data_IF_831811917058
#
_entry.id   IF_831811917058
#
_cell.length_a   1.000
_cell.length_b   1.000
_cell.length_c   1.000
_cell.angle_alpha   90.00
_cell.angle_beta   90.00
_cell.angle_gamma   90.00
#
_symmetry.space_group_name_H-M   'P 1'
#
loop_
_entity.id
_entity.type
_entity.pdbx_description
1 polymer ?
#
# COMPACT_ATOMS: atom_id res chain seq x y z
N UNK A 1 24.20 -18.15 -5.68
CA UNK A 1 24.47 -16.64 -5.32
C UNK A 1 24.15 -16.16 -3.97
N UNK A 2 24.45 -15.91 -2.88
CA UNK A 2 23.97 -15.76 -2.21
C UNK A 2 24.06 -14.16 -2.13
N UNK A 3 23.18 -13.61 -1.51
CA UNK A 3 22.51 -12.24 -1.14
C UNK A 3 21.53 -12.24 0.08
N UNK A 4 22.39 -12.00 1.07
CA UNK A 4 22.54 -11.95 1.67
C UNK A 4 21.76 -9.89 2.32
N UNK A 5 20.44 -9.90 2.89
CA UNK A 5 20.16 -8.08 3.15
C UNK A 5 20.41 -7.97 4.98
N UNK A 6 21.71 -7.40 5.46
CA UNK A 6 21.61 -7.04 7.04
C UNK A 6 20.32 -6.16 6.74
N UNK A 7 19.88 -6.55 7.96
CA UNK A 7 18.70 -5.41 8.88
C UNK A 7 19.70 -4.65 9.83
N UNK A 8 20.18 -3.37 9.34
CA UNK A 8 20.55 -2.26 9.69
C UNK A 8 19.29 -1.42 11.39
N UNK A 9 19.21 -1.93 12.29
CA UNK A 9 18.28 -1.17 13.27
C UNK A 9 19.21 -0.40 13.58
N UNK A 10 18.38 0.91 13.51
CA UNK A 10 18.56 2.23 13.86
C UNK A 10 18.78 2.53 15.67
N UNK A 11 19.62 3.47 16.15
CA UNK A 11 19.82 3.75 17.05
C UNK A 11 20.28 4.98 17.30
N UNK A 12 19.23 5.81 17.73
CA UNK A 12 19.70 6.87 18.45
C UNK A 12 20.57 8.22 18.10
N UNK A 13 19.17 9.16 18.63
CA UNK A 13 19.70 10.24 19.67
C UNK A 13 20.24 11.65 18.76
N UNK A 14 19.14 12.87 18.55
CA UNK A 14 19.10 14.24 18.71
C UNK A 14 20.79 14.70 18.59
N UNK A 15 20.77 16.00 18.23
CA UNK A 15 20.93 17.51 18.30
C UNK A 15 20.64 18.84 17.69
N UNK A 16 19.92 19.75 18.17
CA UNK A 16 19.34 21.14 17.84
C UNK A 16 20.59 21.80 17.46
N UNK A 17 20.43 22.84 16.14
CA UNK A 17 21.10 24.40 15.99
C UNK A 17 19.92 25.13 15.21
N UNK A 18 19.50 26.19 15.95
CA UNK A 18 19.13 27.02 14.85
C UNK A 18 20.58 28.13 14.41
N UNK A 19 20.37 28.42 12.89
CA UNK A 19 20.55 29.64 12.25
C UNK A 19 20.04 29.78 10.72
N UNK A 20 19.84 30.56 10.44
CA UNK A 20 19.67 31.92 9.82
C UNK A 20 20.06 32.50 8.72
N UNK A 21 19.21 33.77 7.99
CA UNK A 21 19.24 34.32 7.12
C UNK A 21 18.49 33.71 6.01
N UNK A 22 18.01 34.28 5.09
CA UNK A 22 17.84 35.93 4.91
C UNK A 22 17.78 35.99 3.67
N UNK A 23 16.56 36.82 3.01
CA UNK A 23 17.08 37.61 1.67
C UNK A 23 16.09 37.01 0.27
N UNK A 24 14.90 38.28 0.21
CA UNK A 24 14.43 37.97 -1.03
C UNK A 24 15.13 38.54 -2.36
N UNK A 25 13.98 37.89 -3.60
CA UNK A 25 14.27 38.28 -5.33
C UNK A 25 13.63 37.88 -6.00
N UNK A 26 12.90 39.33 -6.68
CA UNK A 26 11.65 39.02 -7.70
C UNK A 26 12.70 39.18 -8.81
N UNK A 27 11.91 38.33 -9.70
CA UNK A 27 13.05 37.85 -11.52
C UNK A 27 11.71 36.83 -12.52
N UNK A 28 10.81 37.74 -12.71
CA UNK A 28 10.87 37.68 -14.17
C UNK A 28 11.21 36.21 -15.35
N UNK A 29 10.41 35.66 -16.16
CA UNK A 29 11.41 35.05 -17.40
C UNK A 29 10.36 33.58 -17.33
N UNK A 30 9.12 34.02 -18.07
CA UNK A 30 8.37 32.77 -19.03
C UNK A 30 8.00 32.97 -20.24
N UNK A 31 8.78 32.26 -21.00
CA UNK A 31 8.87 32.13 -22.29
C UNK A 31 9.34 30.46 -22.65
N UNK A 32 8.25 30.15 -23.31
CA UNK A 32 8.90 28.32 -23.57
C UNK A 32 7.83 27.30 -23.27
N UNK A 33 6.96 27.02 -24.53
CA UNK A 33 6.77 26.23 -25.29
C UNK A 33 5.21 25.13 -24.78
N UNK A 34 4.34 25.52 -25.18
CA UNK A 34 3.45 24.16 -24.85
C UNK A 34 3.45 23.22 -25.31
N UNK A 35 3.74 22.13 -24.82
CA UNK A 35 3.53 20.95 -25.11
C UNK A 35 2.15 20.35 -24.36
N UNK A 36 1.13 19.59 -26.15
CA UNK A 36 0.11 18.93 -24.93
C UNK A 36 0.37 17.76 -24.02
N UNK A 37 0.43 18.09 -22.27
CA UNK A 37 0.55 16.43 -22.26
C UNK A 37 -1.06 16.48 -21.85
N UNK A 38 -1.63 15.48 -22.11
CA UNK A 38 -2.90 14.77 -21.70
C UNK A 38 -3.55 14.37 -20.00
N UNK A 39 -2.22 15.00 -19.42
CA UNK A 39 -2.67 14.77 -17.97
C UNK A 39 -3.72 15.61 -17.15
N UNK A 40 -4.91 14.67 -16.56
CA UNK A 40 -5.70 15.18 -16.04
C UNK A 40 -5.83 16.22 -15.03
N UNK A 41 -5.91 17.62 -14.99
CA UNK A 41 -5.62 18.63 -14.31
C UNK A 41 -6.68 18.19 -13.14
N UNK A 42 -6.25 18.03 -11.52
CA UNK A 42 -6.77 17.93 -10.50
C UNK A 42 -7.84 19.30 -10.04
N UNK A 43 -8.82 18.79 -10.14
CA UNK A 43 -10.28 19.59 -9.08
C UNK A 43 -9.54 19.85 -7.68
N UNK A 44 -9.71 20.70 -6.90
CA UNK A 44 -9.69 20.84 -5.58
C UNK A 44 -10.38 20.07 -4.53
N UNK A 45 -10.05 18.35 -4.01
CA UNK A 45 -10.86 17.76 -2.98
C UNK A 45 -10.63 18.72 -1.83
N UNK A 46 -11.87 19.31 -1.16
CA UNK A 46 -11.57 19.95 0.35
C UNK A 46 -11.92 19.29 1.21
N UNK A 47 -11.14 19.68 2.24
CA UNK A 47 -11.09 18.33 3.47
C UNK A 47 -12.61 17.82 4.24
N UNK A 48 -12.83 16.81 3.31
CA UNK A 48 -14.26 15.90 4.08
C UNK A 48 -13.87 15.59 5.58
N UNK A 49 -14.95 15.21 6.23
CA UNK A 49 -15.04 14.22 7.10
C UNK A 49 -14.57 12.87 7.16
N UNK A 50 -13.92 11.89 7.77
CA UNK A 50 -13.19 10.81 7.92
C UNK A 50 -14.00 9.56 7.16
N UNK A 51 -15.24 9.94 7.83
CA UNK A 51 -16.45 9.14 6.66
C UNK A 51 -16.78 9.68 4.92
N UNK A 52 -16.49 10.69 4.86
CA UNK A 52 -16.49 11.80 3.11
C UNK A 52 -15.14 10.93 2.29
N UNK A 53 -14.11 11.39 3.36
CA UNK A 53 -12.96 10.20 3.06
C UNK A 53 -12.41 8.92 2.36
N UNK A 54 -13.12 8.55 3.44
CA UNK A 54 -13.97 6.94 3.17
C UNK A 54 -14.15 6.30 2.08
N UNK A 55 -15.45 7.16 1.61
CA UNK A 55 -16.44 6.24 0.66
C UNK A 55 -15.89 6.20 -0.62
N UNK A 56 -15.24 6.88 -1.63
CA UNK A 56 -14.80 6.31 -2.50
C UNK A 56 -14.14 4.84 -2.58
N UNK A 57 -13.22 4.67 -1.56
CA UNK A 57 -12.57 3.29 -0.98
C UNK A 57 -13.09 2.28 -0.80
N UNK A 58 -14.25 2.28 -0.17
CA UNK A 58 -15.33 1.26 0.96
C UNK A 58 -15.88 0.31 -0.36
N UNK A 59 -15.49 -1.07 0.04
CA UNK A 59 -16.45 -2.63 -0.76
C UNK A 59 -14.72 -3.23 -1.91
N UNK A 60 -15.48 -4.18 -1.93
CA UNK A 60 -14.56 -4.73 -2.73
C UNK A 60 -13.66 -4.39 -3.65
N UNK A 61 -12.34 -4.86 -3.66
CA UNK A 61 -11.74 -4.71 -5.03
C UNK A 61 -10.83 -5.76 -5.34
N UNK A 62 -10.86 -6.30 -6.21
CA UNK A 62 -10.44 -7.31 -7.04
C UNK A 62 -8.78 -6.99 -7.32
N UNK A 63 -7.81 -7.92 -6.99
CA UNK A 63 -6.75 -7.78 -7.71
C UNK A 63 -6.49 -8.09 -9.28
N UNK A 64 -5.82 -7.34 -9.99
CA UNK A 64 -5.33 -7.86 -11.43
C UNK A 64 -4.75 -8.48 -11.60
N UNK A 65 -5.15 -10.19 -11.09
CA UNK A 65 -5.09 -10.77 -12.29
C UNK A 65 -5.01 -12.03 -12.22
N UNK A 66 -6.37 -12.75 -12.96
CA UNK A 66 -6.93 -14.45 -12.59
C UNK A 66 -5.28 -15.10 -12.40
N UNK A 67 -4.67 -14.45 -12.65
CA UNK A 67 -3.01 -15.27 -12.99
C UNK A 67 -1.83 -14.89 -12.47
N UNK A 68 -1.78 -13.77 -11.54
CA UNK A 68 -0.50 -13.17 -11.04
C UNK A 68 -0.47 -14.51 -9.56
N UNK A 69 0.99 -15.60 -9.51
CA UNK A 69 1.20 -16.31 -8.81
C UNK A 69 2.41 -16.04 -8.70
N UNK A 70 2.81 -16.45 -7.08
CA UNK A 70 4.34 -15.93 -6.27
C UNK A 70 4.02 -16.96 -5.63
N UNK A 71 5.33 -16.46 -5.19
CA UNK A 71 6.67 -17.56 -4.23
C UNK A 71 6.76 -16.63 -2.96
N UNK A 72 6.73 -15.49 -3.01
CA UNK A 72 7.70 -14.27 -2.25
C UNK A 72 6.33 -13.51 -1.36
N UNK A 73 5.08 -14.48 -0.62
CA UNK A 73 4.64 -13.40 -0.12
C UNK A 73 5.36 -14.29 1.94
N UNK A 74 4.96 -13.22 2.83
CA UNK A 74 5.25 -13.18 4.31
C UNK A 74 3.98 -14.57 4.53
N UNK A 75 3.20 -14.76 4.62
CA UNK A 75 1.63 -15.40 5.30
C UNK A 75 2.23 -16.91 4.66
N UNK A 76 3.33 -17.41 3.76
CA UNK A 76 3.59 -19.12 3.81
C UNK A 76 4.63 -18.70 4.32
N UNK A 77 5.41 -19.75 5.27
CA UNK A 77 6.83 -19.27 6.09
C UNK A 77 7.38 -19.83 5.17
N UNK A 78 8.86 -19.36 5.49
CA UNK A 78 10.10 -18.78 4.30
C UNK A 78 10.68 -20.43 3.57
N UNK A 79 10.35 -21.23 4.84
CA UNK A 79 10.66 -22.97 4.16
C UNK A 79 10.07 -23.46 3.30
N UNK A 80 8.14 -22.73 3.06
CA UNK A 80 7.86 -23.33 2.01
C UNK A 80 7.42 -22.49 1.06
N UNK A 81 7.47 -21.37 1.21
CA UNK A 81 7.63 -20.25 -0.10
C UNK A 81 8.20 -20.74 -1.55
N UNK A 82 9.65 -21.39 -1.51
CA UNK A 82 10.09 -22.02 -3.03
C UNK A 82 8.83 -23.30 -3.44
N UNK A 83 7.92 -23.74 -3.34
CA UNK A 83 7.24 -24.66 -3.02
C UNK A 83 5.54 -24.69 -3.32
N UNK A 84 5.58 -23.04 -2.85
CA UNK A 84 3.82 -22.71 -2.59
C UNK A 84 3.60 -21.63 -3.76
N UNK A 85 2.39 -21.89 -4.18
CA UNK A 85 2.52 -20.37 -5.12
C UNK A 85 1.13 -19.99 -4.30
N UNK A 86 1.08 -18.48 -3.99
CA UNK A 86 0.37 -17.29 -3.28
C UNK A 86 -0.35 -16.83 -4.54
N UNK A 87 -1.84 -16.77 -4.79
CA UNK A 87 -2.54 -15.40 -5.33
C UNK A 87 -3.25 -14.60 -4.82
N UNK A 88 -3.10 -13.25 -4.27
CA UNK A 88 -3.88 -12.64 -3.83
C UNK A 88 -4.59 -12.14 -4.83
N UNK A 89 -5.99 -11.88 -3.72
CA UNK A 89 -7.35 -12.22 -4.25
C UNK A 89 -8.01 -10.74 -4.41
N UNK A 90 -8.08 -10.14 -3.35
CA UNK A 90 -8.80 -8.87 -3.04
C UNK A 90 -8.42 -8.53 -2.03
N UNK A 91 -9.30 -6.58 -1.63
CA UNK A 91 -9.19 -6.22 -0.67
C UNK A 91 -10.67 -5.91 -0.26
N UNK A 92 -11.10 -5.49 0.69
CA UNK A 92 -12.13 -5.35 1.23
C UNK A 92 -12.47 -3.90 2.71
N UNK A 93 -12.53 -3.14 2.27
CA UNK A 93 -12.41 -1.56 3.20
C UNK A 93 -13.92 -1.56 3.41
N UNK A 94 -13.96 -1.53 4.72
CA UNK A 94 -15.12 -1.31 5.40
C UNK A 94 -14.85 0.28 5.83
N UNK A 95 -15.77 1.33 6.82
CA UNK A 95 -15.52 2.22 7.61
C UNK A 95 -14.13 2.44 8.29
N UNK A 96 -13.87 0.92 8.83
CA UNK A 96 -13.29 0.82 10.13
C UNK A 96 -12.29 -0.37 9.98
N UNK A 97 -12.74 -0.97 9.20
CA UNK A 97 -12.44 -2.48 8.68
C UNK A 97 -11.24 -2.43 7.81
N UNK A 98 -10.44 -3.15 7.23
CA UNK A 98 -9.22 -3.97 5.86
C UNK A 98 -9.70 -5.35 6.24
N UNK A 99 -9.81 -5.73 5.30
CA UNK A 99 -9.13 -7.22 4.50
C UNK A 99 -8.41 -7.68 3.80
N UNK A 100 -7.86 -8.45 3.63
CA UNK A 100 -6.53 -8.98 2.47
C UNK A 100 -6.89 -10.44 2.58
N UNK A 101 -7.26 -10.26 1.15
CA UNK A 101 -7.62 -12.36 0.97
C UNK A 101 -6.10 -12.64 -0.38
N UNK A 102 -5.64 -13.80 0.30
CA UNK A 102 -4.60 -14.72 -0.28
C UNK A 102 -5.32 -15.92 -0.74
N UNK A 103 -5.13 -16.50 -1.56
CA UNK A 103 -5.16 -18.28 -2.19
C UNK A 103 -4.25 -18.44 -1.88
N UNK A 104 -3.98 -19.83 -1.50
CA UNK A 104 -2.66 -20.88 -1.66
C UNK A 104 -2.62 -21.89 -1.90
N UNK A 105 -1.72 -22.53 -2.97
CA UNK A 105 -1.99 -23.07 -4.04
C UNK A 105 -0.18 -24.68 -3.72
N UNK A 106 -0.69 -25.83 -3.38
CA UNK A 106 1.04 -26.41 -3.51
C UNK A 106 1.73 -26.49 -4.74
N UNK A 107 1.63 -25.90 -5.88
CA UNK A 107 2.29 -25.43 -6.61
C UNK A 107 2.56 -23.84 -7.31
N UNK A 108 4.13 -23.43 -7.54
CA UNK A 108 4.56 -21.93 -7.67
C UNK A 108 3.14 -22.01 -9.15
N UNK A 109 2.45 -22.53 -10.11
CA UNK A 109 1.62 -21.82 -11.00
C UNK A 109 0.45 -21.82 -10.65
N UNK A 110 0.16 -21.99 -9.30
CA UNK A 110 -0.99 -21.71 -8.68
C UNK A 110 -2.32 -22.76 -9.45
N UNK A 111 -1.99 -23.66 -9.79
CA UNK A 111 -2.69 -24.96 -10.40
C UNK A 111 -3.53 -25.55 -9.38
N UNK A 112 -3.19 -26.18 -7.85
CA UNK A 112 -3.36 -27.00 -7.06
C UNK A 112 -3.68 -26.20 -5.89
N UNK A 113 -5.06 -25.41 -5.93
CA UNK A 113 -5.69 -24.92 -4.59
C UNK A 113 -5.42 -25.67 -3.37
N UNK A 114 -5.45 -24.94 -2.09
CA UNK A 114 -5.46 -25.74 -1.54
C UNK A 114 -5.88 -25.37 -0.11
N UNK A 115 -6.06 -23.89 -0.20
CA UNK A 115 -7.22 -22.97 0.48
C UNK A 115 -7.09 -21.43 0.41
N UNK A 116 -7.56 -20.46 1.38
CA UNK A 116 -7.26 -18.96 1.53
C UNK A 116 -6.98 -18.89 2.54
N UNK A 117 -6.48 -17.39 2.78
CA UNK A 117 -5.55 -16.82 4.42
C UNK A 117 -6.36 -15.42 4.06
N UNK A 118 -7.00 -15.33 5.04
CA UNK A 118 -8.06 -13.78 4.68
C UNK A 118 -7.11 -13.49 5.87
N UNK A 119 -6.47 -12.45 5.92
CA UNK A 119 -5.92 -11.35 7.06
C UNK A 119 -6.74 -10.28 7.43
N UNK A 120 -6.90 -9.75 8.50
CA UNK A 120 -8.10 -8.18 8.88
C UNK A 120 -7.23 -7.61 9.83
N UNK A 121 -7.85 -6.77 10.17
CA UNK A 121 -7.18 -5.64 10.89
C UNK A 121 -8.58 -4.14 11.16
N UNK A 122 -7.88 -3.61 11.60
CA UNK A 122 -8.71 -2.19 11.85
C UNK A 122 -7.60 -1.11 10.43
N UNK A 123 -8.95 -0.31 10.24
CA UNK A 123 -7.96 1.15 9.34
C UNK A 123 -8.76 2.32 9.92
N UNK A 124 -7.99 3.43 9.51
CA UNK A 124 -8.82 4.75 9.83
C UNK A 124 -7.69 5.39 8.52
N UNK A 125 -8.51 6.61 8.13
CA UNK A 125 -8.61 7.09 7.40
C UNK A 125 -8.47 8.63 7.32
N UNK A 126 -7.87 9.60 6.65
CA UNK A 126 -7.11 10.52 6.77
C UNK A 126 -7.04 11.34 5.41
N UNK A 127 -7.73 12.57 5.00
CA UNK A 127 -7.17 13.22 4.11
C UNK A 127 -6.01 13.59 3.89
N UNK A 128 -4.99 13.69 2.55
CA UNK A 128 -4.00 13.24 2.38
C UNK A 128 -3.89 14.73 1.02
N UNK A 129 -2.49 15.29 0.57
CA UNK A 129 -2.03 15.75 -0.61
C UNK A 129 -0.79 15.29 -1.01
N UNK A 130 -0.99 14.61 -2.27
CA UNK A 130 0.06 13.92 -2.91
C UNK A 130 -0.30 14.99 -4.42
N UNK A 131 1.19 15.35 -5.12
CA UNK A 131 1.26 15.96 -6.15
C UNK A 131 0.66 14.86 -7.16
N UNK A 132 -0.16 15.63 -7.96
CA UNK A 132 -0.91 14.63 -9.04
C UNK A 132 -1.89 14.08 -9.05
N UNK A 133 -2.44 13.72 -7.83
CA UNK A 133 -3.54 13.06 -7.56
C UNK A 133 -4.53 13.87 -6.62
N UNK A 134 -6.13 14.23 -7.19
CA UNK A 134 -7.01 14.52 -6.60
C UNK A 134 -8.13 14.28 -5.55
N UNK A 135 -7.50 13.01 -4.79
CA UNK A 135 -8.59 13.03 -3.74
C UNK A 135 -7.94 10.96 -2.77
N UNK A 136 -6.12 11.93 -2.68
CA UNK A 136 -5.09 10.61 -2.02
C UNK A 136 -5.53 10.06 -0.22
N UNK A 137 -5.75 9.30 0.36
CA UNK A 137 -6.28 9.41 1.33
C UNK A 137 -4.54 8.94 2.37
N UNK A 138 -4.27 8.96 3.58
CA UNK A 138 -3.63 8.37 4.27
C UNK A 138 -4.26 7.53 4.98
N UNK A 139 -4.05 6.14 5.13
CA UNK A 139 -4.32 5.41 5.92
C UNK A 139 -3.66 4.85 6.99
N UNK A 140 -3.95 4.22 8.17
CA UNK A 140 -3.30 4.01 9.44
C UNK A 140 -3.99 2.65 9.69
N UNK A 141 -3.36 1.12 9.12
CA UNK A 141 -3.89 0.20 9.33
C UNK A 141 -3.10 -0.55 10.62
N UNK A 142 -4.13 -1.79 11.38
CA UNK A 142 -3.24 -2.10 12.47
C UNK A 142 -4.04 -3.79 12.81
N UNK A 143 -3.05 -4.87 12.43
CA UNK A 143 -3.58 -6.26 12.57
C UNK A 143 -4.40 -6.42 13.66
N UNK A 144 -5.82 -7.02 13.50
CA UNK A 144 -6.53 -7.80 14.18
C UNK A 144 -6.77 -9.27 14.43
N UNK A 145 -6.33 -10.18 13.33
CA UNK A 145 -6.84 -11.41 13.30
C UNK A 145 -6.26 -11.97 11.33
N UNK A 146 -6.45 -13.26 11.23
CA UNK A 146 -6.37 -13.46 10.47
C UNK A 146 -7.41 -15.06 10.07
N UNK A 147 -8.45 -15.50 9.45
CA UNK A 147 -8.66 -16.68 9.02
C UNK A 147 -8.27 -17.51 8.15
N UNK A 148 -7.85 -18.79 8.21
CA UNK A 148 -7.66 -19.79 6.72
C UNK A 148 -8.81 -20.78 6.70
N UNK A 149 -8.73 -21.18 5.29
CA UNK A 149 -9.65 -22.21 4.81
C UNK A 149 -8.87 -23.58 4.11
N UNK A 150 -9.03 -24.47 4.38
CA UNK A 150 -8.69 -25.63 3.67
C UNK A 150 -7.34 -25.90 4.53
N UNK A 151 -6.39 -27.14 3.42
CA UNK A 151 -5.45 -27.37 4.14
C UNK A 151 -3.95 -26.37 4.26
N UNK A 152 -4.35 -25.37 4.67
CA UNK A 152 -3.01 -24.29 5.09
C UNK A 152 -2.78 -24.11 6.07
N UNK A 153 -1.55 -23.86 6.66
CA UNK A 153 -1.29 -23.08 8.21
C UNK A 153 -0.30 -22.35 7.86
N UNK A 154 -0.92 -20.84 8.54
CA UNK A 154 -0.17 -19.70 8.30
C UNK A 154 0.00 -19.65 9.93
N UNK A 155 1.21 -18.64 10.25
CA UNK A 155 1.49 -18.76 11.66
C UNK A 155 1.02 -17.26 12.12
N UNK A 156 0.76 -16.90 13.38
CA UNK A 156 0.23 -15.70 13.67
C UNK A 156 1.47 -14.27 13.58
N UNK A 157 2.72 -14.87 13.53
CA UNK A 157 3.85 -13.96 13.06
C UNK A 157 4.25 -13.55 11.73
N UNK A 158 3.88 -14.45 10.91
CA UNK A 158 3.43 -14.25 9.42
C UNK A 158 2.66 -13.58 9.05
N UNK A 159 1.18 -13.70 9.42
CA UNK A 159 0.22 -12.90 9.70
C UNK A 159 0.64 -11.31 9.57
N UNK A 160 1.00 -11.39 10.90
CA UNK A 160 1.25 -10.07 11.42
C UNK A 160 2.85 -9.29 10.48
N UNK A 161 3.44 -9.88 10.17
CA UNK A 161 4.48 -9.29 8.84
C UNK A 161 3.49 -8.68 7.93
N UNK A 162 2.89 -9.75 7.13
CA UNK A 162 2.13 -9.59 5.63
C UNK A 162 1.96 -8.24 6.03
N UNK A 163 0.84 -8.25 7.00
CA UNK A 163 -0.06 -7.02 7.29
C UNK A 163 0.45 -5.72 7.99
N UNK A 164 1.90 -6.10 8.11
CA UNK A 164 2.41 -4.92 8.79
C UNK A 164 3.01 -3.82 7.20
N UNK A 165 3.09 -4.64 6.23
CA UNK A 165 3.57 -3.49 4.89
C UNK A 165 2.22 -2.53 4.60
N UNK A 166 1.64 -2.71 5.13
CA UNK A 166 0.19 -1.54 5.25
C UNK A 166 -0.08 -1.17 6.07
N UNK A 167 0.75 -0.75 6.92
CA UNK A 167 0.61 -0.19 8.80
C UNK A 167 0.38 1.15 8.38
N UNK A 168 0.93 1.92 7.38
CA UNK A 168 1.13 3.68 7.40
C UNK A 168 0.93 3.57 5.55
N UNK A 169 0.45 4.10 5.19
CA UNK A 169 -0.06 3.91 3.40
C UNK A 169 -0.76 5.29 3.13
N UNK A 170 -0.74 5.44 2.06
CA UNK A 170 -1.61 6.58 0.86
C UNK A 170 -2.09 5.33 0.53
N UNK A 171 -3.68 5.68 -0.33
CA UNK A 171 -4.32 4.95 -1.08
C UNK A 171 -4.85 6.23 -2.34
N UNK A 172 -5.06 5.86 -3.21
CA UNK A 172 -5.70 6.53 -4.34
C UNK A 172 -6.54 5.83 -5.58
N UNK A 173 -7.63 6.20 -5.94
CA UNK A 173 -8.13 5.61 -7.23
C UNK A 173 -8.09 6.66 -8.37
N UNK A 174 -7.58 5.75 -9.51
CA UNK A 174 -7.94 6.74 -10.74
C UNK A 174 -8.46 5.39 -11.52
N UNK A 175 -9.63 5.66 -12.26
CA UNK A 175 -9.56 5.07 -13.81
C UNK A 175 -10.33 3.40 -12.88
N UNK A 176 -11.05 3.52 -11.69
CA UNK A 176 -11.81 1.91 -11.17
C UNK A 176 -10.03 1.21 -10.42
N UNK A 177 -9.04 1.92 -10.78
CA UNK A 177 -8.04 1.44 -10.37
C UNK A 177 -7.33 1.86 -8.93
N UNK A 178 -7.20 1.02 -7.83
CA UNK A 178 -6.68 1.23 -6.14
C UNK A 178 -5.47 1.78 -7.00
N UNK A 179 -4.73 2.43 -5.97
CA UNK A 179 -3.07 2.07 -6.16
C UNK A 179 -3.29 2.46 -4.58
N UNK A 180 -2.06 1.66 -3.99
CA UNK A 180 -0.84 2.41 -2.84
C UNK A 180 0.38 3.03 -2.97
N UNK A 181 0.69 3.67 -2.16
CA UNK A 181 2.01 4.34 -1.45
C UNK A 181 2.65 3.48 -1.94
N UNK A 182 4.19 3.71 -2.66
CA UNK A 182 4.99 3.60 -2.73
C UNK A 182 6.64 3.07 -1.72
N UNK A 183 6.53 2.02 -0.95
CA UNK A 183 7.55 2.39 0.09
C UNK A 183 8.75 2.46 0.08
N UNK A 184 9.29 2.43 -1.14
CA UNK A 184 10.41 3.22 -1.01
C UNK A 184 10.66 4.69 -1.00
N UNK A 185 9.35 5.29 -0.79
CA UNK A 185 9.48 7.07 -0.90
C UNK A 185 8.53 7.66 0.51
N UNK A 186 9.45 6.79 1.48
CA UNK A 186 8.43 7.19 3.00
C UNK A 186 9.28 8.11 3.47
N UNK A 187 8.18 8.79 3.84
CA UNK A 187 8.63 10.45 4.26
C UNK A 187 8.73 10.44 5.91
N UNK A 188 9.08 11.60 6.41
CA UNK A 188 9.26 11.71 7.90
C UNK A 188 8.11 11.68 8.81
N UNK A 189 6.82 11.83 8.19
CA UNK A 189 6.35 11.09 9.05
C UNK A 189 5.51 9.76 8.62
N UNK A 190 6.31 8.81 8.47
CA UNK A 190 6.08 7.51 8.30
C UNK A 190 5.32 7.29 7.07
N UNK A 191 4.66 8.19 6.12
CA UNK A 191 3.99 7.47 5.60
C UNK A 191 4.55 7.91 3.62
N UNK A 192 4.63 6.87 2.77
CA UNK A 192 4.93 7.05 1.16
C UNK A 192 4.72 8.52 1.35
N UNK A 193 5.18 9.20 0.12
CA UNK A 193 4.96 10.42 -0.63
C UNK A 193 5.15 10.43 -2.02
N UNK A 194 4.93 8.94 -2.93
CA UNK A 194 4.54 8.95 -3.96
C UNK A 194 3.49 7.67 -4.12
N UNK A 195 2.36 7.22 -4.85
CA UNK A 195 2.07 6.60 -5.48
C UNK A 195 3.06 4.87 -6.17
N UNK A 196 2.44 3.82 -6.16
CA UNK A 196 3.42 2.94 -6.93
C UNK A 196 2.62 2.97 -8.65
N UNK A 197 3.42 2.68 -9.49
CA UNK A 197 3.46 2.93 -10.44
C UNK A 197 2.40 1.56 -11.24
N UNK A 198 1.99 0.55 -10.57
CA UNK A 198 0.86 -0.50 -10.69
C UNK A 198 -0.34 -0.23 -9.50
N UNK A 199 -1.31 -0.71 -9.99
CA UNK A 199 -2.46 -0.67 -9.14
C UNK A 199 -2.17 -2.01 -7.83
N UNK A 200 -2.75 -1.74 -7.22
CA UNK A 200 -3.03 -2.90 -6.43
C UNK A 200 -3.95 -3.05 -6.41
N UNK A 201 -5.48 -2.97 -7.32
CA UNK A 201 -6.94 -3.68 -7.56
C UNK A 201 -7.66 -2.61 -7.71
N UNK A 202 -8.14 -3.53 -8.39
CA UNK A 202 -9.19 -3.12 -9.37
C UNK A 202 -11.16 -3.03 -8.84
N UNK A 203 -11.78 -2.48 -9.66
CA UNK A 203 -13.46 -2.62 -9.67
C UNK A 203 -14.35 -2.31 -10.84
#
# INVERSE_FOLDING_TARGET
MNRSWTLCVAAGVMTLVLTGCGGGGDGSGVDGQAGGSTTPTPDPGAGGSTATVASPFLGSWKYDSDNYCTDNWPVVPASMQSRKGVAPVSYEFTQSTMSYTHRIYSDLKCTQFEGSVTLTGSISWEAATVSGWSNPVRVISSYSGYEVTGNVTVSEAEAKAEFGVLSKNILGISANELFGGDASTVGTDGYPTAFGIHPLAYR
#
